data_IF_511265550437
#
_entry.id   IF_511265550437
#
_cell.length_a   1.000
_cell.length_b   1.000
_cell.length_c   1.000
_cell.angle_alpha   90.00
_cell.angle_beta   90.00
_cell.angle_gamma   90.00
#
_symmetry.space_group_name_H-M   'P 1'
#
loop_
_entity.id
_entity.type
_entity.pdbx_description
1 polymer ?
#
# COMPACT_ATOMS: atom_id res chain seq x y z
N UNK A 1 5.57 22.90 -13.58
CA UNK A 1 5.48 21.99 -12.06
C UNK A 1 4.52 20.54 -12.64
N UNK A 2 4.75 19.58 -12.05
CA UNK A 2 4.22 18.03 -12.27
C UNK A 2 2.69 18.23 -11.99
N UNK A 3 1.91 17.37 -12.51
CA UNK A 3 1.04 17.38 -11.84
C UNK A 3 0.81 15.77 -11.62
N UNK A 4 -0.26 15.49 -10.70
CA UNK A 4 -0.64 13.64 -10.58
C UNK A 4 -0.90 12.96 -11.71
N UNK A 5 -1.55 13.49 -12.06
CA UNK A 5 -1.75 13.48 -13.89
C UNK A 5 -0.89 12.80 -14.75
N UNK A 6 0.28 14.02 -14.62
CA UNK A 6 1.38 13.80 -15.67
C UNK A 6 2.35 12.68 -15.17
N UNK A 7 2.34 12.36 -13.59
CA UNK A 7 2.59 10.99 -13.49
C UNK A 7 2.31 10.00 -13.50
N UNK A 8 1.10 9.67 -13.87
CA UNK A 8 0.48 8.65 -14.60
C UNK A 8 -0.79 7.85 -13.56
N UNK A 9 -1.16 9.13 -12.33
CA UNK A 9 -2.26 8.53 -11.45
C UNK A 9 -3.30 8.74 -12.11
N UNK A 10 -4.20 8.11 -11.77
CA UNK A 10 -5.44 7.82 -12.68
C UNK A 10 -6.91 8.57 -11.68
N UNK A 11 -7.64 9.38 -12.57
CA UNK A 11 -8.83 10.77 -12.52
C UNK A 11 -9.15 9.91 -10.82
N UNK A 12 -9.43 8.64 -10.89
CA UNK A 12 -9.88 8.27 -9.43
C UNK A 12 -9.57 8.32 -8.37
N UNK A 13 -8.11 8.43 -8.53
CA UNK A 13 -7.23 8.57 -7.33
C UNK A 13 -6.89 9.97 -6.89
N UNK A 14 -6.52 10.57 -8.01
CA UNK A 14 -6.58 12.23 -8.29
C UNK A 14 -8.05 12.85 -7.04
N UNK A 15 -9.39 12.27 -7.44
CA UNK A 15 -10.52 12.63 -7.20
C UNK A 15 -10.37 12.56 -5.55
N UNK A 16 -10.01 11.14 -5.03
CA UNK A 16 -9.78 10.65 -3.53
C UNK A 16 -8.63 11.61 -3.16
N UNK A 17 -7.54 12.41 -3.52
CA UNK A 17 -6.53 13.00 -2.81
C UNK A 17 -7.44 14.52 -2.96
N UNK A 18 -7.92 14.86 -3.84
CA UNK A 18 -8.85 16.83 -3.91
C UNK A 18 -9.10 16.49 -2.62
N UNK A 19 -10.41 15.40 -2.22
CA UNK A 19 -10.63 15.35 -1.35
C UNK A 19 -10.34 15.61 -0.15
N UNK A 20 -9.06 14.67 0.68
CA UNK A 20 -8.07 15.38 1.37
C UNK A 20 -7.87 16.73 0.94
N UNK A 21 -7.97 17.72 0.36
CA UNK A 21 -7.21 18.72 0.27
C UNK A 21 -5.91 18.99 -0.55
N UNK A 22 -5.54 17.84 -1.13
CA UNK A 22 -3.91 17.18 -1.58
C UNK A 22 -4.31 17.55 -3.59
N UNK A 23 -3.53 18.67 -4.02
CA UNK A 23 -3.64 19.07 -5.24
C UNK A 23 -2.54 18.91 -6.00
N UNK A 24 -1.69 18.93 -5.47
CA UNK A 24 -0.41 18.91 -6.09
C UNK A 24 0.76 17.79 -5.59
N UNK A 25 1.59 17.40 -6.04
CA UNK A 25 2.50 16.17 -5.79
C UNK A 25 3.69 17.06 -4.91
N UNK A 26 4.37 16.24 -4.01
CA UNK A 26 5.74 16.63 -3.65
C UNK A 26 6.63 16.24 -4.21
N UNK A 27 7.59 16.80 -4.10
CA UNK A 27 9.58 16.41 -4.43
C UNK A 27 9.58 14.97 -4.67
N UNK A 28 9.30 14.20 -3.93
CA UNK A 28 9.36 12.99 -3.43
C UNK A 28 8.18 12.28 -4.35
N UNK A 29 7.37 12.48 -3.99
CA UNK A 29 6.19 12.30 -5.09
C UNK A 29 6.42 12.05 -6.90
N UNK A 30 6.67 13.30 -6.57
CA UNK A 30 7.28 13.59 -8.23
C UNK A 30 8.04 12.98 -8.89
N UNK A 31 9.27 12.38 -8.15
CA UNK A 31 10.73 11.72 -8.27
C UNK A 31 9.97 10.47 -8.13
N UNK A 32 9.24 9.70 -7.54
CA UNK A 32 9.15 8.56 -7.41
C UNK A 32 7.75 7.82 -7.81
N UNK A 33 6.92 8.55 -8.12
CA UNK A 33 5.98 8.10 -8.89
C UNK A 33 6.20 7.22 -10.24
N UNK A 34 6.89 8.30 -10.91
CA UNK A 34 7.14 7.58 -12.09
C UNK A 34 8.18 6.41 -12.29
N UNK A 35 9.01 6.26 -11.83
CA UNK A 35 9.97 5.12 -11.66
C UNK A 35 9.16 3.91 -10.88
N UNK A 36 8.06 4.35 -10.25
CA UNK A 36 7.69 2.70 -9.56
C UNK A 36 6.53 2.32 -10.74
N UNK A 37 6.03 3.05 -11.22
CA UNK A 37 5.03 2.93 -12.59
C UNK A 37 5.71 2.22 -13.83
N UNK A 38 7.08 2.42 -13.94
CA UNK A 38 7.94 1.75 -14.62
C UNK A 38 8.39 0.10 -14.21
N UNK A 39 8.29 -0.25 -13.15
CA UNK A 39 8.53 -1.34 -12.53
C UNK A 39 10.01 -1.51 -12.22
N UNK A 40 10.80 -0.37 -12.06
CA UNK A 40 11.75 -0.50 -11.22
C UNK A 40 11.64 -0.22 -9.76
N UNK A 41 13.00 -0.60 -9.38
CA UNK A 41 13.22 -0.34 -7.82
C UNK A 41 13.48 0.82 -7.24
N UNK A 42 13.00 1.17 -6.08
CA UNK A 42 13.36 2.43 -6.23
C UNK A 42 13.56 2.69 -4.41
N UNK A 43 14.81 3.40 -3.95
CA UNK A 43 15.23 3.75 -2.99
C UNK A 43 15.02 5.27 -2.19
N UNK A 44 14.20 5.58 -1.85
CA UNK A 44 13.47 6.70 -1.92
C UNK A 44 14.30 7.27 -0.45
N UNK A 45 14.62 8.60 -0.07
CA UNK A 45 15.30 9.30 1.40
C UNK A 45 14.60 10.49 0.74
N UNK A 46 13.74 10.86 2.34
CA UNK A 46 13.11 11.82 2.57
C UNK A 46 12.97 12.60 3.93
N UNK A 47 12.74 13.30 3.98
CA UNK A 47 12.07 13.63 5.81
C UNK A 47 10.66 13.73 5.94
N UNK A 48 10.73 13.17 7.24
CA UNK A 48 8.68 13.12 7.82
C UNK A 48 8.06 13.93 7.28
N UNK A 49 7.04 13.91 7.31
CA UNK A 49 6.44 15.23 6.65
C UNK A 49 6.03 15.46 4.95
N UNK A 50 6.87 14.83 4.09
CA UNK A 50 7.40 15.15 2.97
C UNK A 50 6.58 14.51 1.76
N UNK A 51 5.46 13.78 2.38
CA UNK A 51 4.79 13.15 1.46
C UNK A 51 5.40 11.56 0.81
N UNK A 52 5.87 11.25 1.44
CA UNK A 52 6.68 9.62 1.46
C UNK A 52 5.78 8.23 1.00
N UNK A 53 4.99 8.58 2.08
CA UNK A 53 3.96 7.46 1.91
C UNK A 53 2.60 7.13 0.67
N UNK A 54 2.40 8.50 0.51
CA UNK A 54 1.26 8.46 -0.95
C UNK A 54 2.69 8.61 -1.97
N UNK A 55 3.95 8.67 -1.99
CA UNK A 55 4.73 8.35 -3.70
C UNK A 55 4.99 7.03 -3.43
N UNK A 56 4.87 6.03 -2.75
CA UNK A 56 4.76 4.78 -2.91
C UNK A 56 2.87 4.19 -3.17
N UNK A 57 2.32 4.53 -1.93
CA UNK A 57 0.96 4.36 -2.05
C UNK A 57 0.48 4.16 -3.23
N UNK A 58 0.37 5.47 -3.65
CA UNK A 58 -0.32 5.70 -5.18
C UNK A 58 -0.25 4.40 -6.45
N UNK A 59 1.49 4.82 -7.03
CA UNK A 59 1.42 3.81 -7.48
C UNK A 59 1.44 2.34 -7.34
N UNK A 60 1.27 1.93 -6.66
CA UNK A 60 1.30 0.85 -6.02
C UNK A 60 -0.68 0.65 -5.93
N UNK A 61 -1.36 1.07 -5.28
CA UNK A 61 -2.83 1.04 -5.17
C UNK A 61 -3.17 1.04 -6.81
N UNK A 62 -2.11 1.83 -7.42
CA UNK A 62 -3.05 1.74 -9.10
C UNK A 62 -2.44 0.33 -9.36
N UNK A 63 -2.01 -0.33 -9.53
CA UNK A 63 -0.96 -1.40 -9.67
C UNK A 63 -2.03 -2.62 -9.41
N UNK A 64 -2.91 -2.72 -8.77
CA UNK A 64 -3.31 -3.62 -8.40
C UNK A 64 -4.34 -4.23 -9.30
N UNK A 65 -4.18 -5.58 -9.67
CA UNK A 65 -5.37 -5.94 -10.55
C UNK A 65 -6.70 -6.54 -9.86
N UNK A 66 -7.73 -5.83 -8.82
CA UNK A 66 -8.97 -5.66 -8.81
C UNK A 66 -9.68 -7.00 -8.60
N UNK A 67 -10.12 -7.44 -9.89
CA UNK A 67 -10.47 -8.70 -10.66
C UNK A 67 -9.74 -9.95 -9.80
N UNK A 68 -8.69 -9.93 -9.24
CA UNK A 68 -7.50 -10.98 -8.82
C UNK A 68 -7.82 -11.32 -7.39
N UNK A 69 -8.69 -12.01 -6.80
CA UNK A 69 -8.61 -11.99 -5.28
C UNK A 69 -7.05 -12.58 -4.63
N UNK A 70 -5.96 -12.27 -4.73
CA UNK A 70 -5.06 -12.83 -3.83
C UNK A 70 -3.88 -11.74 -3.78
N UNK A 71 -3.31 -12.29 -2.82
CA UNK A 71 -2.03 -11.23 -2.49
C UNK A 71 -1.44 -10.80 -3.08
N UNK A 72 -1.10 -9.41 -3.51
CA UNK A 72 -0.16 -8.80 -4.90
C UNK A 72 0.87 -7.95 -3.98
N UNK A 73 0.75 -7.20 -3.05
CA UNK A 73 1.35 -6.14 -2.57
C UNK A 73 1.38 -6.79 -1.24
N UNK A 74 3.11 -6.82 -0.91
CA UNK A 74 3.06 -6.74 0.57
C UNK A 74 3.90 -5.35 1.30
N UNK A 75 3.58 -4.70 1.96
CA UNK A 75 4.01 -3.29 2.93
C UNK A 75 4.83 -4.14 4.52
N UNK A 76 5.80 -3.64 4.69
CA UNK A 76 6.52 -3.77 6.08
C UNK A 76 7.01 -2.79 6.32
N UNK A 77 6.35 -2.83 7.87
CA UNK A 77 7.03 -0.90 8.47
C UNK A 77 7.46 -1.72 10.17
N UNK A 78 8.03 -1.20 10.53
CA UNK A 78 8.63 -1.69 11.83
C UNK A 78 7.77 -1.28 13.30
N UNK A 79 6.93 -0.76 13.29
CA UNK A 79 5.99 -0.33 14.44
C UNK A 79 4.56 -0.34 13.99
N UNK A 80 3.65 -0.78 15.18
CA UNK A 80 2.04 -1.42 14.67
C UNK A 80 1.11 -0.22 14.38
N UNK A 81 2.60 1.08 14.95
CA UNK A 81 1.89 2.64 14.77
C UNK A 81 1.75 3.26 13.22
N UNK A 82 2.51 2.72 12.79
CA UNK A 82 2.85 3.11 11.46
C UNK A 82 2.32 2.84 10.41
N UNK A 83 2.17 1.09 10.46
CA UNK A 83 1.16 0.02 9.91
C UNK A 83 -0.30 0.66 9.90
N UNK A 84 -0.45 0.60 10.76
CA UNK A 84 -2.08 1.37 11.27
C UNK A 84 -2.17 2.88 10.46
N UNK A 85 -1.27 3.93 10.57
CA UNK A 85 -1.36 4.88 9.91
C UNK A 85 -1.51 4.75 8.24
N UNK A 86 -0.15 3.87 7.99
CA UNK A 86 -0.10 3.59 6.38
C UNK A 86 -1.44 2.66 5.96
N UNK A 87 -1.95 2.30 6.78
CA UNK A 87 -3.40 1.55 6.05
C UNK A 87 -4.62 1.98 6.39
N UNK A 88 -4.78 2.88 7.19
CA UNK A 88 -5.91 3.85 7.39
C UNK A 88 -5.70 5.01 5.94
N UNK A 89 -4.59 5.36 5.40
CA UNK A 89 -4.19 6.40 4.54
C UNK A 89 -4.71 5.39 3.29
N UNK A 90 -3.89 4.28 2.99
CA UNK A 90 -4.14 2.99 2.18
C UNK A 90 -5.87 2.79 1.68
N UNK A 91 -6.11 2.45 2.94
CA UNK A 91 -8.40 2.34 2.94
C UNK A 91 -8.90 3.45 2.35
N UNK A 92 -8.42 4.46 2.96
CA UNK A 92 -9.23 5.65 2.56
C UNK A 92 -8.99 6.14 1.09
N UNK A 93 -7.82 6.13 0.50
CA UNK A 93 -7.41 6.68 -1.43
C UNK A 93 -7.76 4.93 -1.95
N UNK A 94 -7.55 3.76 -1.37
CA UNK A 94 -8.13 2.90 -2.09
C UNK A 94 -9.31 2.56 -2.59
N UNK A 95 -10.26 2.90 -1.50
CA UNK A 95 -11.55 2.65 -1.43
C UNK A 95 -12.27 2.55 -2.74
N UNK A 96 -11.92 3.61 -3.46
CA UNK A 96 -11.96 4.12 -4.98
C UNK A 96 -11.83 3.27 -5.77
N UNK A 97 -10.97 2.67 -5.51
CA UNK A 97 -10.32 1.18 -6.40
C UNK A 97 -11.06 -0.41 -6.10
N UNK A 98 -11.62 -0.19 -5.10
CA UNK A 98 -11.83 -1.49 -4.42
C UNK A 98 -10.74 -2.63 -4.51
N UNK A 99 -9.82 -1.92 -4.15
CA UNK A 99 -8.84 -2.83 -3.41
C UNK A 99 -8.62 -2.99 -2.05
N UNK A 100 -8.76 -4.60 -1.74
CA UNK A 100 -8.99 -5.14 -0.89
C UNK A 100 -7.72 -5.15 0.23
N UNK A 101 -7.53 -4.37 1.71
CA UNK A 101 -6.20 -3.87 2.57
C UNK A 101 -6.44 -4.91 3.79
N UNK A 102 -5.70 -5.43 3.95
CA UNK A 102 -5.52 -6.00 4.91
C UNK A 102 -4.34 -5.98 5.95
N UNK A 103 -4.03 -4.89 7.12
CA UNK A 103 -3.44 -5.07 7.94
C UNK A 103 -2.82 -6.09 9.22
N UNK A 104 -2.16 -6.47 9.47
CA UNK A 104 -1.23 -7.95 10.15
C UNK A 104 -0.35 -7.19 11.17
N UNK A 105 -1.19 -7.13 12.42
CA UNK A 105 -0.47 -6.26 13.18
C UNK A 105 -0.70 -6.80 14.65
N UNK A 106 0.55 -7.31 15.83
CA UNK A 106 -0.05 -7.73 17.13
C UNK A 106 -0.90 -7.26 17.99
N UNK A 107 -1.45 -7.38 18.95
CA UNK A 107 -2.68 -7.12 19.44
C UNK A 107 -3.61 -7.26 19.40
N UNK A 108 -4.32 -8.13 17.51
CA UNK A 108 -5.51 -9.06 17.15
C UNK A 108 -5.05 -10.06 17.48
N UNK A 109 -6.54 -10.98 17.32
CA UNK A 109 -6.25 -12.51 17.73
C UNK A 109 -5.36 -13.15 16.11
N UNK A 110 -4.72 -14.09 16.31
CA UNK A 110 -4.71 -14.68 14.73
C UNK A 110 -5.49 -15.27 14.61
N UNK A 111 -6.63 -15.86 15.31
CA UNK A 111 -7.89 -16.47 14.41
C UNK A 111 -8.30 -15.48 13.60
N UNK A 112 -8.69 -14.29 13.69
CA UNK A 112 -9.43 -13.20 13.80
C UNK A 112 -8.66 -12.78 12.06
N UNK A 113 -7.44 -13.00 12.12
CA UNK A 113 -6.36 -12.52 10.92
C UNK A 113 -6.40 -13.44 9.79
N UNK A 114 -6.38 -14.96 10.76
CA UNK A 114 -6.50 -16.41 10.06
C UNK A 114 -8.05 -16.29 8.72
N UNK A 115 -8.89 -15.98 9.49
CA UNK A 115 -10.26 -15.88 8.93
C UNK A 115 -10.17 -14.79 7.78
N UNK A 116 -9.68 -13.36 8.17
CA UNK A 116 -9.42 -12.37 6.91
C UNK A 116 -8.42 -13.01 5.77
N UNK A 117 -7.39 -13.42 6.21
CA UNK A 117 -6.73 -14.11 4.97
C UNK A 117 -7.29 -14.83 4.27
N UNK A 118 -7.79 -15.56 4.71
CA UNK A 118 -9.08 -16.57 3.62
C UNK A 118 -10.10 -16.13 2.40
N UNK A 119 -10.06 -14.38 2.84
CA UNK A 119 -10.71 -13.51 1.78
C UNK A 119 -9.70 -13.83 1.23
N UNK A 120 -8.59 -13.97 0.63
CA UNK A 120 -7.22 -13.21 0.25
C UNK A 120 -7.81 -11.63 -0.64
N UNK A 121 -7.13 -10.81 0.02
CA UNK A 121 -6.94 -9.42 0.29
C UNK A 121 -5.46 -9.03 -0.46
N UNK A 122 -6.00 -7.98 -1.71
CA UNK A 122 -4.63 -8.11 -2.20
C UNK A 122 -3.65 -6.84 -2.00
N UNK A 123 -3.71 -6.26 -1.07
CA UNK A 123 -2.60 -5.78 0.03
C UNK A 123 -2.61 -6.12 1.37
N UNK A 124 -1.47 -6.47 1.62
CA UNK A 124 -0.75 -7.08 2.71
C UNK A 124 -0.53 -5.95 3.48
N UNK A 125 -0.57 -5.37 5.25
CA UNK A 125 0.51 -4.70 5.53
C UNK A 125 0.76 -5.06 7.08
N UNK A 126 2.27 -5.17 7.56
CA UNK A 126 2.75 -5.89 8.40
C UNK A 126 3.93 -5.48 9.48
N UNK A 127 3.70 -6.20 10.41
CA UNK A 127 5.21 -5.32 10.89
C UNK A 127 5.94 -6.85 10.86
N UNK A 128 7.48 -6.86 11.29
CA UNK A 128 7.95 -8.38 10.26
C UNK A 128 7.84 -9.36 11.53
N UNK A 129 7.63 -9.29 12.61
CA UNK A 129 7.28 -11.02 13.36
C UNK A 129 5.91 -11.49 13.22
N UNK A 130 5.13 -10.12 12.90
CA UNK A 130 3.34 -10.88 12.61
C UNK A 130 3.39 -11.56 11.38
N UNK A 131 4.11 -11.14 10.19
CA UNK A 131 4.01 -11.32 8.86
C UNK A 131 5.03 -13.10 8.58
N UNK A 132 6.22 -13.17 9.55
CA UNK A 132 6.63 -13.56 9.56
C UNK A 132 5.70 -15.16 10.34
N UNK A 133 5.17 -14.95 11.00
CA UNK A 133 4.15 -15.71 11.97
C UNK A 133 3.06 -16.41 10.57
N UNK A 134 2.38 -15.79 9.94
CA UNK A 134 1.61 -15.78 9.22
C UNK A 134 2.21 -16.66 8.32
N UNK A 135 3.55 -16.55 7.48
CA UNK A 135 4.33 -17.18 6.56
C UNK A 135 4.20 -18.21 6.82
N UNK A 136 4.60 -18.94 8.03
CA UNK A 136 5.34 -19.96 8.22
C UNK A 136 4.43 -20.75 8.81
N UNK A 137 3.07 -20.10 9.30
CA UNK A 137 1.67 -20.98 9.18
C UNK A 137 0.94 -21.41 7.64
N UNK A 138 1.49 -20.63 6.73
CA UNK A 138 1.21 -20.71 5.68
C UNK A 138 -0.21 -20.21 5.36
N UNK A 139 -0.30 -19.21 6.44
CA UNK A 139 -1.61 -18.52 5.97
C UNK A 139 -1.60 -17.21 4.97
N UNK A 140 -0.50 -16.92 4.94
CA UNK A 140 -0.07 -16.07 4.04
C UNK A 140 0.71 -16.32 2.72
N UNK A 141 0.53 -16.04 1.48
CA UNK A 141 0.71 -16.62 0.46
C UNK A 141 2.00 -15.86 -0.09
N UNK A 142 3.22 -15.68 0.52
CA UNK A 142 4.18 -14.84 -0.60
C UNK A 142 4.50 -15.42 -1.83
N UNK A 143 4.33 -16.45 -2.10
CA UNK A 143 4.46 -16.87 -3.57
C UNK A 143 4.01 -15.83 -4.88
N UNK A 144 2.46 -15.62 -4.71
CA UNK A 144 1.54 -14.56 -5.13
C UNK A 144 2.05 -12.57 -4.85
N UNK A 145 3.17 -12.58 -4.30
CA UNK A 145 3.20 -10.86 -4.03
C UNK A 145 4.37 -10.97 -5.45
N UNK A 146 4.02 -9.48 -5.83
CA UNK A 146 4.92 -9.00 -6.92
C UNK A 146 5.30 -7.54 -6.23
N UNK A 147 4.78 -6.95 -5.48
CA UNK A 147 5.47 -5.66 -5.17
C UNK A 147 5.55 -5.71 -3.68
N UNK A 148 6.59 -5.16 -3.02
CA UNK A 148 7.14 -5.10 -1.58
C UNK A 148 7.72 -3.50 -1.34
N UNK A 149 6.91 -3.22 -0.01
CA UNK A 149 7.19 -2.02 0.01
C UNK A 149 7.60 -2.44 1.74
#
# INVERSE_FOLDING_TARGET
MKSFKSLGVCDELIQALQKQGIKEPTPIQEQSIPVVFKGNDVIAKAQTGTGKTLAFLLPILQRVHTDVHQEQVLIIAPTRELIKQISDEAKEIGSILNVDILPLIGGKTIEAQLQQLGRRPQVILGTPGRLLDHAKRGSLHLDCIRLLY
#
